data_IF_148012988662
#
_entry.id   IF_148012988662
#
_cell.length_a   1.000
_cell.length_b   1.000
_cell.length_c   1.000
_cell.angle_alpha   90.00
_cell.angle_beta   90.00
_cell.angle_gamma   90.00
#
_symmetry.space_group_name_H-M   'P 1'
#
loop_
_entity.id
_entity.type
_entity.pdbx_description
1 polymer ?
#
# COMPACT_ATOMS: atom_id res chain seq x y z
N UNK A 1 33.43 2.04 -47.32
CA UNK A 1 33.37 0.82 -46.76
C UNK A 1 33.40 0.95 -45.38
N UNK A 2 31.73 0.69 -44.96
CA UNK A 2 31.34 1.09 -44.00
C UNK A 2 32.00 1.27 -42.43
N UNK A 3 31.75 2.09 -41.93
CA UNK A 3 31.99 2.75 -40.11
C UNK A 3 30.41 3.10 -39.35
N UNK A 4 29.46 1.94 -40.25
CA UNK A 4 28.03 2.77 -39.76
C UNK A 4 27.43 1.43 -38.95
N UNK A 5 27.67 1.34 -38.11
CA UNK A 5 27.13 0.46 -36.58
C UNK A 5 27.49 0.77 -35.61
N UNK A 6 26.70 0.69 -34.49
CA UNK A 6 27.14 0.73 -32.53
C UNK A 6 27.04 1.80 -32.28
N UNK A 7 26.20 2.84 -31.80
CA UNK A 7 25.18 3.62 -31.63
C UNK A 7 24.09 3.07 -31.07
N UNK A 8 23.89 2.17 -30.52
CA UNK A 8 22.87 1.92 -30.40
C UNK A 8 22.31 2.79 -29.43
N UNK A 9 20.42 3.51 -29.43
CA UNK A 9 20.05 4.47 -28.62
C UNK A 9 19.94 3.90 -27.47
N UNK A 10 20.11 4.31 -26.17
CA UNK A 10 19.78 4.16 -24.91
C UNK A 10 18.46 4.40 -25.16
N UNK A 11 18.01 2.69 -24.65
CA UNK A 11 17.02 2.74 -24.80
C UNK A 11 15.59 2.99 -23.85
N UNK A 12 15.02 4.07 -23.83
CA UNK A 12 13.60 5.21 -23.24
C UNK A 12 12.64 3.50 -22.92
N UNK A 13 13.04 2.49 -22.77
CA UNK A 13 11.81 1.74 -22.69
C UNK A 13 11.20 1.59 -21.19
N UNK A 14 11.93 2.29 -19.94
CA UNK A 14 11.69 1.77 -19.11
C UNK A 14 10.30 2.77 -18.49
N UNK A 15 10.18 4.05 -19.00
CA UNK A 15 9.41 5.30 -18.78
C UNK A 15 7.69 5.31 -18.61
N UNK A 16 7.48 4.61 -19.74
CA UNK A 16 5.98 3.95 -20.41
C UNK A 16 5.72 2.78 -19.66
N UNK A 17 6.22 1.98 -19.12
CA UNK A 17 5.78 0.99 -18.39
C UNK A 17 5.48 1.39 -16.96
N UNK A 18 6.67 2.19 -16.61
CA UNK A 18 5.96 2.83 -15.02
C UNK A 18 4.46 3.87 -15.09
N UNK A 19 4.80 4.60 -15.98
CA UNK A 19 3.36 5.21 -16.37
C UNK A 19 2.32 4.24 -16.24
N UNK A 20 2.21 3.23 -16.89
CA UNK A 20 1.24 2.28 -17.30
C UNK A 20 0.80 1.55 -15.83
N UNK A 21 1.77 0.98 -15.29
CA UNK A 21 1.51 0.40 -13.99
C UNK A 21 0.56 1.41 -12.85
N UNK A 22 0.97 2.61 -12.86
CA UNK A 22 0.72 3.48 -12.23
C UNK A 22 -0.17 3.63 -12.22
N UNK A 23 -1.07 3.51 -13.79
CA UNK A 23 -2.39 3.86 -14.13
C UNK A 23 -3.28 2.64 -14.18
N UNK A 24 -3.05 1.64 -14.23
CA UNK A 24 -3.48 0.61 -13.43
C UNK A 24 -3.99 0.45 -12.35
N UNK A 25 -2.89 0.62 -11.58
CA UNK A 25 -3.15 1.05 -9.74
C UNK A 25 -4.52 1.70 -9.65
N UNK A 26 -3.99 2.93 -10.38
CA UNK A 26 -5.40 4.18 -9.86
C UNK A 26 -6.49 3.65 -10.11
N UNK A 27 -6.81 3.05 -11.86
CA UNK A 27 -7.88 2.58 -12.08
C UNK A 27 -8.35 1.12 -10.99
N UNK A 28 -7.64 0.21 -10.53
CA UNK A 28 -7.94 -0.58 -9.86
C UNK A 28 -8.56 -0.46 -7.99
N UNK A 29 -7.86 1.05 -8.03
CA UNK A 29 -7.57 1.34 -6.35
C UNK A 29 -8.45 2.82 -6.02
N UNK A 30 -9.14 3.51 -7.23
CA UNK A 30 -9.50 4.37 -7.26
C UNK A 30 -11.37 4.10 -6.34
N UNK A 31 -11.77 2.69 -6.87
CA UNK A 31 -13.22 2.36 -6.19
C UNK A 31 -13.37 2.16 -4.80
N UNK A 32 -12.00 1.28 -4.33
CA UNK A 32 -11.83 0.76 -2.97
C UNK A 32 -12.29 1.17 -1.74
N UNK A 33 -11.75 2.58 -1.77
CA UNK A 33 -12.81 3.36 -0.47
C UNK A 33 -14.38 3.34 -0.67
N UNK A 34 -14.43 3.70 -1.69
CA UNK A 34 -16.57 4.11 -1.97
C UNK A 34 -16.81 2.96 -1.85
N UNK A 35 -16.42 1.39 -2.14
CA UNK A 35 -16.56 0.48 -2.76
C UNK A 35 -17.13 0.08 -0.88
N UNK A 36 -15.48 0.10 0.41
CA UNK A 36 -15.60 -0.27 1.25
C UNK A 36 -16.68 0.28 2.10
N UNK A 37 -17.14 1.39 1.72
CA UNK A 37 -17.85 2.49 2.87
C UNK A 37 -19.54 1.82 2.59
N UNK A 38 -19.51 1.89 1.04
CA UNK A 38 -20.93 1.32 1.11
C UNK A 38 -21.09 -0.35 1.30
N UNK A 39 -19.88 -1.04 1.73
CA UNK A 39 -19.92 -2.69 2.09
C UNK A 39 -20.12 -2.52 3.27
N UNK A 40 -19.40 -1.87 4.23
CA UNK A 40 -19.66 -1.27 5.73
C UNK A 40 -20.80 -1.05 6.33
N UNK A 41 -21.72 -0.66 4.72
CA UNK A 41 -23.73 -0.21 5.73
C UNK A 41 -23.81 -1.46 5.71
N UNK A 42 -23.67 -2.90 5.21
CA UNK A 42 -24.41 -4.22 5.26
C UNK A 42 -23.69 -5.29 6.01
N UNK A 43 -22.09 -5.67 5.93
CA UNK A 43 -21.43 -5.92 6.51
C UNK A 43 -20.78 -5.67 7.60
N UNK A 44 -20.63 -6.43 8.38
CA UNK A 44 -19.18 -6.26 9.70
C UNK A 44 -18.05 -5.96 9.06
N UNK A 45 -17.04 -4.90 9.88
CA UNK A 45 -15.76 -4.52 9.00
C UNK A 45 -14.96 -5.99 9.02
N UNK A 46 -15.01 -6.48 10.39
CA UNK A 46 -14.15 -7.50 10.44
C UNK A 46 -14.77 -8.85 9.61
N UNK A 47 -15.62 -8.94 9.15
CA UNK A 47 -16.12 -10.11 8.18
C UNK A 47 -15.93 -9.88 6.70
N UNK A 48 -16.14 -8.57 6.60
CA UNK A 48 -15.98 -7.67 5.26
C UNK A 48 -14.14 -7.89 5.08
N UNK A 49 -13.15 -7.60 5.81
CA UNK A 49 -11.69 -7.61 6.12
C UNK A 49 -11.51 -9.31 5.68
N UNK A 50 -11.82 -10.13 6.87
CA UNK A 50 -11.79 -11.48 6.39
C UNK A 50 -12.06 -12.30 5.09
N UNK A 51 -13.41 -11.92 4.83
CA UNK A 51 -13.66 -12.19 3.22
C UNK A 51 -13.03 -11.81 2.31
N UNK A 52 -12.43 -10.65 2.50
CA UNK A 52 -11.55 -10.06 1.41
C UNK A 52 -9.79 -11.11 1.53
N UNK A 53 -9.65 -10.88 2.46
CA UNK A 53 -8.25 -11.52 2.69
C UNK A 53 -8.32 -13.24 2.09
N UNK A 54 -9.53 -13.68 2.58
CA UNK A 54 -9.88 -15.13 2.21
C UNK A 54 -10.08 -15.44 1.01
N UNK A 55 -10.37 -14.63 -0.19
CA UNK A 55 -10.28 -14.86 -1.29
C UNK A 55 -9.31 -14.26 -2.15
N UNK A 56 -8.13 -13.75 -2.21
CA UNK A 56 -7.46 -12.87 -1.90
C UNK A 56 -6.01 -14.57 -2.14
N UNK A 57 -5.81 -14.49 -0.52
CA UNK A 57 -5.41 -15.55 0.08
C UNK A 57 -5.91 -17.20 -0.85
N UNK A 58 -6.64 -17.17 -1.04
CA UNK A 58 -7.54 -18.80 -1.80
C UNK A 58 -6.72 -18.48 -3.61
N UNK A 59 -6.93 -17.15 -3.91
CA UNK A 59 -6.21 -17.04 -5.56
C UNK A 59 -4.28 -16.87 -5.18
N UNK A 60 -4.18 -16.44 -3.83
CA UNK A 60 -2.66 -16.46 -4.01
C UNK A 60 -2.30 -17.60 -3.80
N UNK A 61 -2.67 -18.55 -2.94
CA UNK A 61 -2.57 -20.02 -2.98
C UNK A 61 -2.36 -20.82 -4.61
N UNK A 62 -3.21 -20.82 -4.76
CA UNK A 62 -3.44 -21.33 -6.60
C UNK A 62 -2.52 -20.65 -7.13
N UNK A 63 -1.81 -19.35 -7.09
CA UNK A 63 -0.86 -18.69 -8.12
C UNK A 63 0.13 -19.47 -7.48
N UNK A 64 0.28 -19.75 -6.19
CA UNK A 64 2.04 -20.05 -5.99
C UNK A 64 2.44 -21.40 -6.18
N UNK A 65 0.56 -22.46 -6.07
CA UNK A 65 0.84 -23.86 -6.54
C UNK A 65 1.08 -23.79 -7.97
N UNK A 66 0.48 -23.16 -8.50
CA UNK A 66 0.36 -23.33 -10.15
C UNK A 66 1.84 -22.87 -11.07
N UNK A 67 2.43 -21.53 -10.31
CA UNK A 67 3.85 -21.41 -10.32
C UNK A 67 4.70 -22.17 -9.64
N UNK A 68 4.50 -23.13 -8.83
CA UNK A 68 5.64 -24.01 -8.40
C UNK A 68 6.40 -23.16 -7.29
N UNK A 69 6.42 -21.61 -6.86
CA UNK A 69 7.12 -21.09 -6.19
C UNK A 69 7.41 -21.67 -4.74
N UNK A 70 8.59 -21.10 -4.78
CA UNK A 70 9.62 -21.31 -3.58
C UNK A 70 9.09 -21.01 -2.20
N UNK A 71 9.55 -21.81 -1.22
CA UNK A 71 8.87 -21.33 0.27
C UNK A 71 9.87 -20.08 0.52
N UNK A 72 9.64 -19.10 1.34
CA UNK A 72 9.82 -18.03 1.87
C UNK A 72 11.30 -18.59 2.84
N UNK A 73 12.55 -17.89 3.12
CA UNK A 73 12.99 -18.37 4.23
C UNK A 73 12.80 -17.75 5.33
N UNK A 74 13.55 -18.74 6.28
CA UNK A 74 12.96 -18.21 7.89
C UNK A 74 13.22 -17.10 7.90
N UNK A 75 14.33 -16.31 7.78
CA UNK A 75 14.64 -15.17 7.81
C UNK A 75 13.53 -14.08 6.96
N UNK A 76 12.57 -14.00 6.08
CA UNK A 76 11.87 -13.52 5.46
C UNK A 76 10.89 -13.63 5.78
N UNK A 77 10.27 -14.79 7.33
CA UNK A 77 8.91 -14.74 8.07
C UNK A 77 8.48 -13.70 8.51
N UNK A 78 9.61 -12.93 9.33
CA UNK A 78 9.13 -11.74 9.92
C UNK A 78 8.45 -10.44 9.43
N UNK A 79 9.88 -10.13 8.78
CA UNK A 79 9.35 -9.39 7.63
C UNK A 79 7.53 -9.63 6.74
N UNK A 80 7.20 -11.07 6.91
CA UNK A 80 6.26 -11.12 5.64
C UNK A 80 5.04 -10.86 6.73
N UNK A 81 5.10 -11.37 8.28
CA UNK A 81 4.16 -11.29 9.11
C UNK A 81 3.71 -9.96 9.39
N UNK A 82 4.66 -8.88 9.38
CA UNK A 82 4.37 -7.43 9.37
C UNK A 82 3.96 -7.37 8.46
N UNK A 83 4.15 -7.49 7.28
CA UNK A 83 2.91 -7.12 5.85
C UNK A 83 2.09 -7.58 5.41
N UNK A 84 1.85 -8.74 6.20
CA UNK A 84 0.75 -9.24 6.68
C UNK A 84 -0.50 -8.58 7.64
N UNK A 85 0.19 -8.23 8.37
CA UNK A 85 -0.57 -7.50 9.99
C UNK A 85 -0.81 -6.19 9.27
N UNK A 86 -0.07 -5.42 8.65
CA UNK A 86 -0.32 -4.13 7.94
C UNK A 86 -1.00 -4.00 6.96
N UNK A 87 -0.81 -5.04 5.82
CA UNK A 87 -1.43 -4.15 4.13
C UNK A 87 -2.78 -5.39 4.17
N UNK A 88 -2.23 -6.79 4.78
CA UNK A 88 -3.67 -7.32 4.57
C UNK A 88 -5.09 -7.15 6.06
N UNK A 89 -4.17 -7.39 6.91
CA UNK A 89 -5.07 -7.32 8.26
C UNK A 89 -5.50 -5.85 8.07
N UNK A 90 -4.25 -5.19 8.84
CA UNK A 90 -4.25 -4.10 9.83
C UNK A 90 -4.72 -2.92 9.07
N UNK A 91 -4.51 -2.52 7.57
CA UNK A 91 -5.01 -1.01 6.94
C UNK A 91 -6.70 -1.45 6.49
N UNK A 92 -6.90 -2.57 6.02
CA UNK A 92 -8.09 -2.93 5.44
C UNK A 92 -9.31 -3.17 6.66
N UNK A 93 -9.05 -3.48 7.86
CA UNK A 93 -10.00 -3.71 8.69
C UNK A 93 -10.14 -2.03 9.84
N UNK A 94 -8.85 -1.31 9.72
CA UNK A 94 -9.06 -0.12 10.13
C UNK A 94 -9.77 0.92 9.49
N UNK A 95 -9.28 1.14 8.08
CA UNK A 95 -10.22 1.66 7.43
C UNK A 95 -11.52 1.50 7.39
N UNK A 96 -11.83 0.32 7.17
CA UNK A 96 -13.44 -0.41 7.03
C UNK A 96 -13.82 0.27 8.43
N UNK A 97 -13.40 0.01 9.68
CA UNK A 97 -13.92 0.95 10.98
C UNK A 97 -14.26 2.24 10.65
N UNK A 98 -13.49 2.79 10.58
CA UNK A 98 -13.10 4.37 10.33
C UNK A 98 -14.36 4.97 9.15
N UNK A 99 -14.73 4.34 8.23
CA UNK A 99 -15.69 4.26 7.16
C UNK A 99 -16.78 4.32 8.23
N UNK A 100 -17.07 3.71 8.75
CA UNK A 100 -18.36 3.70 9.98
C UNK A 100 -18.28 4.99 10.32
N UNK A 101 -17.64 5.91 10.42
CA UNK A 101 -17.54 7.03 11.28
C UNK A 101 -17.42 8.48 10.22
N UNK A 102 -16.84 7.96 9.11
CA UNK A 102 -16.37 9.08 8.20
C UNK A 102 -16.92 8.30 7.00
N UNK A 103 -16.54 9.74 5.61
CA UNK A 103 -16.92 9.50 4.29
C UNK A 103 -15.62 8.72 3.78
N UNK A 104 -15.52 8.38 2.84
CA UNK A 104 -14.72 8.06 2.13
C UNK A 104 -13.77 8.85 0.88
N UNK A 105 -14.60 10.47 0.93
CA UNK A 105 -13.95 11.54 0.22
C UNK A 105 -12.79 11.98 1.41
N UNK A 106 -13.54 11.91 2.95
CA UNK A 106 -12.90 12.65 3.75
C UNK A 106 -11.31 11.73 3.97
N UNK A 107 -12.01 10.19 4.43
CA UNK A 107 -10.83 9.36 4.37
C UNK A 107 -9.52 9.25 3.08
N UNK A 108 -10.03 9.64 1.76
CA UNK A 108 -9.21 9.25 0.92
C UNK A 108 -7.45 10.75 1.14
N UNK A 109 -8.26 11.60 1.79
CA UNK A 109 -7.63 12.44 1.95
C UNK A 109 -5.92 11.94 2.91
N UNK A 110 -6.62 12.07 4.24
CA UNK A 110 -5.37 10.99 5.03
C UNK A 110 -4.29 10.29 4.19
N UNK A 111 -5.21 9.11 3.64
CA UNK A 111 -3.91 8.13 2.37
C UNK A 111 -3.25 9.04 1.94
N UNK A 112 -3.57 10.33 1.44
CA UNK A 112 -2.34 11.25 0.84
C UNK A 112 -1.05 11.03 1.94
N UNK A 113 -1.05 10.80 2.83
CA UNK A 113 -0.11 11.02 3.90
C UNK A 113 0.68 9.97 4.47
N UNK A 114 0.45 8.07 3.44
CA UNK A 114 0.67 6.64 3.16
C UNK A 114 2.20 7.26 2.82
N UNK A 115 2.54 7.76 1.62
CA UNK A 115 4.09 8.11 0.74
C UNK A 115 4.69 8.60 2.01
N UNK A 116 4.54 9.69 2.98
CA UNK A 116 5.49 10.13 3.64
C UNK A 116 5.48 9.26 5.05
N UNK A 117 4.30 7.98 5.43
CA UNK A 117 4.81 7.45 6.83
C UNK A 117 5.70 6.01 5.92
N UNK A 118 5.14 5.69 4.91
CA UNK A 118 6.63 4.49 3.74
C UNK A 118 7.61 5.42 3.94
N UNK A 119 7.75 6.52 3.85
CA UNK A 119 9.43 7.05 4.16
C UNK A 119 10.04 6.71 5.27
N UNK A 120 9.17 7.35 6.34
CA UNK A 120 9.93 7.06 7.45
C UNK A 120 10.19 5.99 7.74
N UNK A 121 9.47 4.72 7.51
CA UNK A 121 9.80 3.73 7.94
C UNK A 121 10.58 2.78 6.77
N UNK A 122 10.58 3.30 5.87
CA UNK A 122 11.71 2.63 4.80
C UNK A 122 12.97 3.26 5.29
N UNK A 123 13.37 4.57 5.79
CA UNK A 123 14.56 5.29 6.59
C UNK A 123 14.29 4.15 8.05
N UNK A 124 13.72 3.97 8.40
CA UNK A 124 14.17 3.95 10.21
C UNK A 124 14.39 1.90 10.24
N UNK A 125 13.59 1.00 8.72
CA UNK A 125 13.92 -0.34 8.77
C UNK A 125 14.37 -0.46 7.35
N UNK A 126 14.32 0.19 6.32
CA UNK A 126 15.06 -0.17 5.06
C UNK A 126 16.20 0.42 5.27
N UNK A 127 16.93 1.48 6.20
CA UNK A 127 18.27 2.10 5.76
C UNK A 127 18.04 2.62 4.08
N UNK A 128 17.16 3.36 4.54
CA UNK A 128 16.97 4.24 2.94
C UNK A 128 16.91 5.29 3.33
N UNK A 129 17.91 5.86 1.95
CA UNK A 129 18.40 7.64 2.49
C UNK A 129 17.58 8.59 1.58
N UNK A 130 16.27 9.10 1.60
CA UNK A 130 15.45 9.68 0.62
C UNK A 130 16.42 11.18 0.64
N UNK A 131 16.69 11.98 -0.41
CA UNK A 131 17.35 12.93 -0.90
C UNK A 131 16.48 14.43 0.15
N UNK A 132 17.15 15.25 0.57
CA UNK A 132 16.14 16.09 1.05
C UNK A 132 15.13 16.73 0.77
N UNK A 133 15.27 17.00 -0.67
CA UNK A 133 13.99 17.54 -1.19
C UNK A 133 12.96 16.72 -1.51
N UNK A 134 12.96 15.51 -1.07
CA UNK A 134 11.71 14.32 -1.07
C UNK A 134 11.01 15.04 0.03
N UNK A 135 11.83 15.41 1.08
CA UNK A 135 11.18 15.72 2.32
C UNK A 135 10.50 17.26 2.86
N UNK A 136 10.83 17.78 2.12
CA UNK A 136 10.50 18.86 1.79
C UNK A 136 8.73 19.10 0.78
N UNK A 137 8.99 18.74 -0.15
CA UNK A 137 7.75 17.74 -0.74
C UNK A 137 6.60 17.35 -0.11
N UNK A 138 7.51 16.08 0.57
CA UNK A 138 6.78 14.91 1.39
C UNK A 138 5.68 15.54 2.70
N UNK A 139 6.75 16.51 3.55
CA UNK A 139 5.97 17.56 4.19
C UNK A 139 4.89 18.73 3.91
N UNK A 140 5.37 19.43 2.87
CA UNK A 140 4.41 19.80 2.59
C UNK A 140 3.26 19.93 1.70
N UNK A 141 3.24 18.29 0.85
CA UNK A 141 1.74 17.61 0.73
C UNK A 141 1.49 17.51 1.64
N UNK A 142 1.84 17.16 2.95
CA UNK A 142 0.72 16.32 4.21
C UNK A 142 0.62 17.46 5.02
N UNK A 143 1.01 18.36 4.85
CA UNK A 143 0.90 19.78 5.44
C UNK A 143 -0.42 20.54 4.62
N UNK A 144 -0.20 20.36 3.52
CA UNK A 144 -1.61 20.62 2.17
C UNK A 144 -3.03 19.36 2.69
N UNK A 145 -2.92 17.52 3.03
CA UNK A 145 -3.60 17.21 3.94
C UNK A 145 -4.35 17.35 5.05
N UNK A 146 -3.31 17.60 5.92
CA UNK A 146 -3.56 18.06 7.40
C UNK A 146 -4.15 19.20 6.88
N UNK A 147 -3.97 20.16 6.64
CA UNK A 147 -4.66 21.68 6.18
C UNK A 147 -6.37 21.98 5.66
N UNK A 148 -6.20 20.71 4.93
CA UNK A 148 -7.39 20.59 4.17
C UNK A 148 -8.59 20.03 5.02
N UNK A 149 -7.96 18.67 5.97
CA UNK A 149 -8.50 18.22 7.02
C UNK A 149 -9.27 19.02 8.28
N UNK A 150 -8.30 19.93 8.57
CA UNK A 150 -8.25 20.99 9.35
C UNK A 150 -9.60 22.28 8.76
N UNK A 151 -9.41 22.72 7.54
CA UNK A 151 -10.47 23.59 6.94
C UNK A 151 -11.76 22.70 7.07
N UNK A 152 -11.80 21.85 6.11
CA UNK A 152 -13.68 21.15 6.35
C UNK A 152 -13.86 20.81 7.66
N UNK A 153 -13.39 21.28 8.99
CA UNK A 153 -14.17 21.05 9.81
C UNK A 153 -13.45 19.54 10.84
N UNK A 154 -12.99 19.64 12.25
CA UNK A 154 -12.79 18.33 12.93
C UNK A 154 -14.20 18.22 12.90
N UNK A 155 -15.08 18.56 12.68
CA UNK A 155 -17.07 17.73 12.64
C UNK A 155 -16.78 15.98 12.23
N UNK A 156 -15.89 15.68 11.67
CA UNK A 156 -15.27 14.34 11.11
C UNK A 156 -15.27 13.41 12.25
N UNK A 157 -15.59 12.25 12.84
CA UNK A 157 -15.56 12.03 14.45
C UNK A 157 -14.37 11.64 14.60
N UNK A 158 -13.48 12.26 15.78
CA UNK A 158 -12.23 11.73 16.38
C UNK A 158 -11.83 10.49 16.16
N UNK A 159 -12.50 9.20 16.41
CA UNK A 159 -12.36 8.23 16.81
C UNK A 159 -12.07 7.70 14.93
N UNK A 160 -13.12 8.24 13.91
CA UNK A 160 -12.65 7.87 12.65
C UNK A 160 -11.34 8.14 11.83
N UNK A 161 -11.32 9.76 12.35
CA UNK A 161 -9.63 9.83 12.11
C UNK A 161 -8.46 9.34 12.77
N UNK A 162 -8.44 9.01 14.39
CA UNK A 162 -7.28 8.37 14.75
C UNK A 162 -7.77 6.66 13.95
N UNK A 163 -8.52 6.39 13.68
CA UNK A 163 -8.40 5.04 13.07
C UNK A 163 -7.69 5.23 11.80
N UNK A 164 -7.71 5.90 10.79
CA UNK A 164 -7.35 6.41 9.26
C UNK A 164 -5.80 6.54 9.74
N UNK A 165 -5.51 7.40 11.03
CA UNK A 165 -4.04 7.50 11.07
C UNK A 165 -3.40 6.29 11.41
N UNK A 166 -3.87 5.15 11.93
CA UNK A 166 -3.24 3.59 12.81
C UNK A 166 -2.97 3.35 11.60
N UNK A 167 -4.60 3.17 10.31
CA UNK A 167 -4.34 2.68 9.20
C UNK A 167 -2.94 2.50 8.19
N UNK A 168 -2.80 4.16 8.29
CA UNK A 168 -1.97 5.08 7.86
C UNK A 168 -0.61 4.05 8.07
N UNK A 169 -0.11 4.31 9.54
CA UNK A 169 1.14 4.05 10.10
C UNK A 169 1.44 2.08 10.21
N UNK A 170 0.22 1.59 10.02
CA UNK A 170 0.89 0.52 9.84
C UNK A 170 0.60 -0.28 8.77
N UNK A 171 0.18 0.60 7.61
CA UNK A 171 0.15 0.45 6.16
C UNK A 171 1.39 0.96 5.56
N UNK A 172 1.99 1.99 5.97
CA UNK A 172 3.31 2.30 5.83
C UNK A 172 4.34 1.61 6.12
N UNK A 173 4.38 1.16 7.59
CA UNK A 173 5.20 0.07 8.00
C UNK A 173 4.94 -1.29 7.02
N UNK A 174 4.03 -1.70 6.71
CA UNK A 174 4.46 -2.93 6.12
C UNK A 174 4.48 -2.54 4.41
N UNK A 175 4.31 -1.68 3.76
CA UNK A 175 4.58 -1.01 2.72
C UNK A 175 6.31 -1.06 2.79
N UNK A 176 7.09 -0.09 3.99
CA UNK A 176 8.41 -0.50 3.82
C UNK A 176 9.12 -1.29 3.98
N UNK A 177 8.79 -2.69 4.68
CA UNK A 177 9.03 -4.16 4.52
C UNK A 177 8.43 -5.05 3.16
N UNK A 178 7.29 -4.59 2.77
CA UNK A 178 7.33 -5.05 1.71
C UNK A 178 8.09 -4.84 0.34
N UNK A 179 8.54 -3.29 0.52
CA UNK A 179 9.40 -3.14 -0.83
C UNK A 179 10.64 -3.09 -0.17
N UNK A 180 11.62 -3.77 0.56
CA UNK A 180 12.59 -4.11 1.25
C UNK A 180 13.16 -5.84 0.69
N UNK A 181 11.33 -6.44 0.74
CA UNK A 181 11.23 -8.00 0.85
C UNK A 181 11.25 -8.33 -0.94
N UNK A 182 10.22 -7.18 -1.41
CA UNK A 182 10.43 -7.37 -2.72
C UNK A 182 11.84 -7.38 -3.63
N UNK A 183 12.76 -6.85 -3.27
CA UNK A 183 14.22 -6.87 -3.71
C UNK A 183 14.83 -8.55 -3.64
N UNK A 184 14.18 -9.31 -2.83
CA UNK A 184 14.66 -10.71 -3.02
C UNK A 184 13.35 -12.13 -3.21
N UNK A 185 12.56 -11.58 -2.90
CA UNK A 185 11.19 -12.18 -2.87
C UNK A 185 10.52 -12.11 -4.32
N UNK A 186 10.50 -11.01 -5.17
CA UNK A 186 9.76 -10.49 -6.26
C UNK A 186 8.35 -10.02 -5.48
N UNK A 187 7.94 -9.04 -6.16
CA UNK A 187 6.30 -7.96 -5.25
C UNK A 187 5.07 -8.86 -4.96
N UNK A 188 5.19 -9.55 -6.39
CA UNK A 188 3.78 -9.84 -6.21
C UNK A 188 3.99 -11.79 -5.18
N UNK A 189 5.34 -11.91 -5.35
CA UNK A 189 5.25 -13.48 -4.51
C UNK A 189 5.21 -12.67 -2.70
N UNK A 190 5.56 -11.48 -2.66
CA UNK A 190 5.24 -11.09 -0.95
C UNK A 190 3.68 -10.84 -0.90
N UNK A 191 3.81 -10.47 -1.77
CA UNK A 191 1.42 -9.95 -1.47
C UNK A 191 0.97 -11.83 -0.86
N UNK A 192 1.52 -12.67 -2.09
CA UNK A 192 0.99 -13.86 -2.21
C UNK A 192 1.25 -14.69 -0.72
N UNK A 193 2.31 -14.18 -0.66
CA UNK A 193 2.85 -15.44 0.71
C UNK A 193 2.10 -14.43 1.70
N UNK A 194 2.46 -13.40 2.21
CA UNK A 194 1.79 -12.37 2.70
C UNK A 194 0.16 -12.50 3.20
N UNK A 195 -0.83 -12.81 1.93
CA UNK A 195 -1.97 -13.32 2.24
C UNK A 195 -2.40 -14.65 2.70
N UNK A 196 -1.57 -15.69 2.20
CA UNK A 196 -1.26 -17.07 2.86
C UNK A 196 -1.07 -17.38 4.39
N UNK A 197 -0.44 -15.96 4.92
CA UNK A 197 0.35 -15.85 6.55
C UNK A 197 -1.06 -15.31 7.14
N UNK A 198 -1.56 -14.54 6.61
CA UNK A 198 -3.27 -13.25 7.28
C UNK A 198 -4.21 -14.69 7.63
#
# INVERSE_FOLDING_TARGET
MEISSMVQPLATKHSTAGWLNGLMGVIIFSGSLPATRIAVLEFAPLFLTVARASIAGLVAVCLLLVLREKRPQRNQLMPLFIVASGVVVGFPLLTALALQYVTSAHSIVFVGLLPLATAVFAVLRGGERPRPVFWVFSLLGSALVVGFACAQGLSASPAGDLLMLLAIVVCGLGYAEGATLSRTLGGWQVICWALVLA
#
